data_IF_871722743120
#
_entry.id   IF_871722743120
#
_cell.length_a   1.000
_cell.length_b   1.000
_cell.length_c   1.000
_cell.angle_alpha   90.00
_cell.angle_beta   90.00
_cell.angle_gamma   90.00
#
_symmetry.space_group_name_H-M   'P 1'
#
loop_
_entity.id
_entity.type
_entity.pdbx_description
1 polymer ?
#
# COMPACT_ATOMS: atom_id res chain seq x y z
N UNK A 1 -8.60 -9.56 8.35
CA UNK A 1 -7.84 -8.77 9.54
C UNK A 1 -7.33 -7.45 8.64
N UNK A 2 -7.40 -6.77 8.91
CA UNK A 2 -6.33 -5.48 8.14
C UNK A 2 -5.64 -4.89 9.81
N UNK A 3 -4.46 -4.83 9.51
CA UNK A 3 -3.59 -4.37 10.40
C UNK A 3 -2.92 -3.17 9.89
N UNK A 4 -2.80 -1.90 10.48
CA UNK A 4 -1.91 -0.83 10.48
C UNK A 4 -0.64 -0.96 10.58
N UNK A 5 0.31 -0.93 9.68
CA UNK A 5 1.87 -0.86 9.28
C UNK A 5 2.39 0.43 10.64
N UNK A 6 2.58 0.34 11.75
CA UNK A 6 3.39 0.83 12.73
C UNK A 6 4.53 1.42 12.49
N UNK A 7 5.09 1.25 11.51
CA UNK A 7 6.13 1.76 10.92
C UNK A 7 6.79 3.16 10.00
N UNK A 8 5.09 2.89 9.37
CA UNK A 8 5.08 3.56 8.19
C UNK A 8 4.59 5.05 8.37
N UNK A 9 5.26 6.09 8.10
CA UNK A 9 5.12 7.77 7.93
C UNK A 9 3.10 7.84 7.19
N UNK A 10 2.74 6.93 6.93
CA UNK A 10 1.32 7.02 5.91
C UNK A 10 0.52 6.63 7.25
N UNK A 11 0.07 7.23 7.94
CA UNK A 11 -0.94 7.31 9.29
C UNK A 11 -2.11 6.07 9.12
N UNK A 12 -2.20 5.51 7.35
CA UNK A 12 -3.39 4.91 7.39
C UNK A 12 -3.07 3.96 5.81
N UNK A 13 -1.71 3.37 6.49
CA UNK A 13 -1.35 2.52 5.45
C UNK A 13 -1.79 1.05 6.33
N UNK A 14 -2.65 0.24 5.29
CA UNK A 14 -3.14 -1.25 5.97
C UNK A 14 -2.64 -2.08 5.01
N UNK A 15 -2.83 -3.36 5.62
CA UNK A 15 -2.21 -4.49 4.77
C UNK A 15 -3.75 -5.66 4.48
N UNK A 16 -3.76 -6.14 3.22
CA UNK A 16 -4.47 -7.17 3.05
C UNK A 16 -3.48 -8.35 2.84
N UNK A 17 -4.26 -9.66 3.52
CA UNK A 17 -3.83 -11.13 3.89
C UNK A 17 -5.01 -11.87 3.07
N UNK A 18 -5.18 -11.89 1.75
CA UNK A 18 -5.77 -13.15 1.29
C UNK A 18 -5.58 -14.71 1.86
N UNK A 19 -6.59 -15.31 2.09
CA UNK A 19 -6.54 -16.29 3.08
C UNK A 19 -5.38 -16.90 1.97
N UNK A 20 -4.66 -17.63 2.74
CA UNK A 20 -3.60 -18.39 0.99
C UNK A 20 -4.43 -19.77 1.53
N UNK A 21 -5.07 -20.24 0.82
CA UNK A 21 -5.15 -21.41 0.25
C UNK A 21 -3.72 -23.25 -0.27
N UNK A 22 -2.86 -22.23 0.23
CA UNK A 22 -1.41 -23.12 -0.40
C UNK A 22 -0.50 -22.80 0.46
N UNK A 23 0.71 -22.81 -0.50
CA UNK A 23 2.35 -22.78 0.00
C UNK A 23 2.79 -21.12 -0.12
N UNK A 24 1.69 -20.02 -0.99
CA UNK A 24 1.61 -18.60 -1.06
C UNK A 24 0.98 -17.93 -0.35
N UNK A 25 1.62 -17.01 0.61
CA UNK A 25 1.08 -15.91 1.83
C UNK A 25 1.30 -14.55 0.76
N UNK A 26 0.20 -14.58 0.19
CA UNK A 26 0.00 -13.19 -0.37
C UNK A 26 -0.23 -12.24 0.07
N UNK A 27 0.92 -10.74 0.40
CA UNK A 27 0.51 -9.35 1.44
C UNK A 27 0.50 -8.03 0.30
N UNK A 28 -0.58 -7.30 0.85
CA UNK A 28 -0.68 -6.39 -0.01
C UNK A 28 -0.48 -5.18 0.95
N UNK A 29 0.27 -3.92 0.79
CA UNK A 29 0.08 -2.65 1.43
C UNK A 29 -0.53 -2.04 0.68
N UNK A 30 -2.02 -1.35 0.94
CA UNK A 30 -2.86 -0.28 0.32
C UNK A 30 -2.92 0.92 1.08
N UNK A 31 -3.42 1.98 0.53
CA UNK A 31 -3.99 2.70 1.33
C UNK A 31 -5.73 3.33 0.79
N UNK A 32 -6.43 3.38 1.85
CA UNK A 32 -7.57 4.19 1.28
C UNK A 32 -7.69 5.85 1.00
N UNK A 33 -7.34 6.50 -0.39
CA UNK A 33 -6.70 7.69 -0.59
C UNK A 33 -8.17 8.57 -0.07
N UNK A 34 -8.12 10.19 0.11
CA UNK A 34 -9.18 11.19 0.50
C UNK A 34 -10.27 11.09 -0.63
N UNK A 35 -10.32 10.44 -1.64
CA UNK A 35 -11.33 10.35 -2.73
C UNK A 35 -12.14 8.94 -2.97
N UNK A 36 -11.86 8.16 -1.92
CA UNK A 36 -12.09 6.89 -1.15
C UNK A 36 -11.75 5.98 -2.51
N UNK A 37 -11.60 5.42 -3.17
CA UNK A 37 -10.61 4.72 -3.65
C UNK A 37 -9.44 4.01 -2.58
N UNK A 38 -9.64 2.56 -3.21
CA UNK A 38 -8.36 1.75 -2.78
C UNK A 38 -7.30 1.64 -3.44
N UNK A 39 -6.33 2.31 -3.20
CA UNK A 39 -4.42 1.89 -4.02
C UNK A 39 -4.31 1.07 -3.25
N UNK A 40 -3.99 0.09 -4.61
CA UNK A 40 -2.76 -1.29 -3.86
C UNK A 40 -1.29 -0.63 -4.83
N UNK A 41 -0.16 -0.65 -3.71
CA UNK A 41 0.38 0.12 -3.23
C UNK A 41 1.74 -1.25 -3.68
N UNK A 42 2.15 -2.39 -2.82
CA UNK A 42 2.80 -3.23 -2.78
C UNK A 42 2.46 -4.55 -3.03
N UNK A 43 2.44 -5.52 -3.73
CA UNK A 43 2.22 -6.59 -3.18
C UNK A 43 3.65 -7.43 -3.39
N UNK A 44 3.32 -8.44 -2.49
CA UNK A 44 4.55 -9.72 -2.47
C UNK A 44 3.80 -10.89 -2.03
N UNK A 45 4.69 -12.16 -2.53
CA UNK A 45 4.64 -13.64 -2.09
C UNK A 45 5.69 -14.06 -1.44
N UNK A 46 5.98 -14.12 -0.18
CA UNK A 46 6.94 -14.25 0.27
C UNK A 46 6.77 -15.29 1.58
N UNK A 47 6.55 -16.51 1.24
CA UNK A 47 6.66 -17.52 2.23
C UNK A 47 7.47 -17.52 2.77
N UNK A 48 7.64 -17.05 4.61
CA UNK A 48 8.72 -17.36 5.51
C UNK A 48 9.53 -16.11 5.63
N UNK A 49 9.59 -14.77 4.96
CA UNK A 49 11.02 -13.54 5.20
C UNK A 49 10.40 -11.91 5.01
N UNK A 50 8.73 -12.22 6.08
CA UNK A 50 7.87 -10.94 6.17
C UNK A 50 8.95 -9.83 7.10
N UNK A 51 9.93 -9.84 7.89
CA UNK A 51 10.83 -8.65 8.23
C UNK A 51 11.53 -8.03 7.56
N UNK A 52 11.82 -8.76 6.36
CA UNK A 52 12.74 -8.22 5.46
C UNK A 52 11.74 -7.80 4.77
N UNK A 53 11.15 -8.32 3.80
CA UNK A 53 9.58 -7.56 2.80
C UNK A 53 9.35 -6.52 3.25
N UNK A 54 9.05 -6.33 4.60
CA UNK A 54 8.39 -5.00 4.91
C UNK A 54 9.55 -3.56 5.39
N UNK A 55 10.35 -3.96 5.26
CA UNK A 55 11.59 -3.41 5.55
C UNK A 55 12.10 -2.68 3.53
N UNK A 56 11.86 -3.40 2.88
CA UNK A 56 11.47 -2.95 1.45
C UNK A 56 10.61 -2.30 0.95
N UNK A 57 9.36 -3.22 1.72
CA UNK A 57 7.76 -2.98 0.67
C UNK A 57 7.25 -1.47 1.45
N UNK A 58 7.70 -0.89 2.76
CA UNK A 58 7.08 -0.21 3.33
C UNK A 58 7.93 0.84 2.44
N UNK A 59 8.87 1.38 2.63
CA UNK A 59 9.74 2.71 2.03
C UNK A 59 9.57 2.66 0.35
N UNK A 60 8.92 1.64 -0.28
CA UNK A 60 8.68 1.47 -1.39
C UNK A 60 7.21 1.65 -1.59
N UNK A 61 6.08 1.46 -0.67
CA UNK A 61 5.10 2.04 -0.92
C UNK A 61 4.54 3.15 -0.32
N UNK A 62 5.80 4.05 0.21
CA UNK A 62 5.65 5.56 0.73
C UNK A 62 5.85 6.24 -0.24
N UNK A 63 6.74 5.99 -1.09
CA UNK A 63 7.50 6.52 -2.35
C UNK A 63 6.15 6.25 -3.33
N UNK A 64 5.34 5.18 -3.59
CA UNK A 64 4.38 5.42 -4.44
C UNK A 64 3.38 6.02 -4.12
N UNK A 65 2.95 5.99 -3.10
CA UNK A 65 1.77 7.01 -2.58
C UNK A 65 2.16 8.46 -2.81
N UNK A 66 3.60 9.05 -2.23
CA UNK A 66 3.82 10.12 -2.76
C UNK A 66 3.70 10.71 -3.83
N UNK A 67 4.04 9.53 -4.92
CA UNK A 67 3.78 9.72 -6.72
C UNK A 67 2.48 9.37 -6.63
N UNK A 68 1.72 8.74 -6.17
CA UNK A 68 0.19 9.38 -6.76
C UNK A 68 -0.46 10.27 -6.07
N UNK A 69 -0.12 10.78 -5.27
CA UNK A 69 -0.86 11.87 -4.38
C UNK A 69 -0.49 13.14 -5.05
N UNK A 70 0.72 12.98 -5.66
CA UNK A 70 1.28 14.56 -7.45
C UNK A 70 0.45 14.29 -8.23
N UNK A 71 0.53 13.29 -8.60
CA UNK A 71 -0.01 13.14 -9.94
C UNK A 71 -1.96 13.11 -9.68
N UNK A 72 -2.72 12.95 -8.83
CA UNK A 72 -3.87 12.86 -8.39
C UNK A 72 -4.28 14.20 -8.38
N UNK A 73 -3.50 15.49 -7.71
CA UNK A 73 -3.40 16.61 -7.75
C UNK A 73 -3.83 17.24 -8.97
N UNK A 74 -2.80 17.19 -9.54
CA UNK A 74 -2.61 17.79 -10.94
C UNK A 74 -3.99 17.12 -11.56
N UNK A 75 -4.33 15.69 -11.82
CA UNK A 75 -5.67 15.62 -12.39
C UNK A 75 -7.02 16.53 -11.94
N UNK A 76 -7.08 16.40 -10.34
CA UNK A 76 -7.99 17.50 -10.14
C UNK A 76 -7.90 18.51 -10.35
N UNK A 77 -6.97 19.59 -10.59
CA UNK A 77 -6.48 20.61 -10.56
C UNK A 77 -6.74 21.33 -11.91
N UNK A 78 -6.24 19.93 -13.06
CA UNK A 78 -6.94 20.17 -14.36
C UNK A 78 -8.16 19.63 -15.36
N UNK A 79 -9.22 19.01 -13.83
CA UNK A 79 -10.24 19.16 -14.48
C UNK A 79 -11.36 19.83 -13.60
N UNK A 80 -11.15 21.10 -12.51
CA UNK A 80 -11.83 21.90 -12.48
C UNK A 80 -11.65 23.54 -12.89
N UNK A 81 -10.77 23.58 -14.16
CA UNK A 81 -10.83 24.53 -15.16
C UNK A 81 -11.32 24.45 -16.33
#
# INVERSE_FOLDING_TARGET
MVDSIAASRITNMKELRPPSGGRSEVRILFVFDPWRSAVLLVAGDKSGQWSRWYREAIPEAEQLYATYLKEREGEIGDGQR
#
